data_IF_764347024645
#
_entry.id   IF_764347024645
#
_cell.length_a   1.000
_cell.length_b   1.000
_cell.length_c   1.000
_cell.angle_alpha   90.00
_cell.angle_beta   90.00
_cell.angle_gamma   90.00
#
_symmetry.space_group_name_H-M   'P 1'
#
loop_
_entity.id
_entity.type
_entity.pdbx_description
1 polymer ?
#
# COMPACT_ATOMS: atom_id res chain seq x y z
N UNK A 1 18.99 6.32 0.86
CA UNK A 1 19.87 6.61 -0.83
C UNK A 1 19.98 5.80 -1.25
N UNK A 2 19.98 6.11 -2.78
CA UNK A 2 20.55 5.02 -3.50
C UNK A 2 21.86 5.64 -3.99
N UNK A 3 22.00 4.66 -4.54
CA UNK A 3 23.63 4.78 -5.01
C UNK A 3 23.58 3.73 -6.32
N UNK A 4 22.91 4.08 -7.77
CA UNK A 4 23.04 3.34 -8.72
C UNK A 4 23.96 3.61 -9.19
N UNK A 5 24.40 2.40 -10.27
CA UNK A 5 25.57 2.54 -11.20
C UNK A 5 25.59 3.84 -12.37
N UNK A 6 26.73 3.90 -12.39
CA UNK A 6 26.80 5.45 -13.29
C UNK A 6 26.08 5.40 -14.62
N UNK A 7 25.93 4.30 -15.18
CA UNK A 7 24.87 4.27 -16.36
C UNK A 7 23.36 4.35 -16.23
N UNK A 8 23.11 4.23 -14.99
CA UNK A 8 21.68 4.24 -14.83
C UNK A 8 20.94 5.53 -14.95
N UNK A 9 19.88 6.29 -15.28
CA UNK A 9 19.42 7.30 -15.42
C UNK A 9 18.06 6.87 -14.79
N UNK A 10 18.27 7.47 -13.48
CA UNK A 10 16.46 7.23 -12.90
C UNK A 10 15.58 8.94 -13.52
N UNK A 11 14.67 8.76 -14.39
CA UNK A 11 13.56 9.39 -15.04
C UNK A 11 12.83 10.17 -14.21
N UNK A 12 11.62 11.29 -14.39
CA UNK A 12 11.19 11.62 -13.40
C UNK A 12 10.15 10.53 -13.36
N UNK A 13 9.46 10.84 -12.30
CA UNK A 13 8.78 9.39 -11.93
C UNK A 13 6.99 9.91 -12.63
N UNK A 14 6.45 10.60 -12.66
CA UNK A 14 5.25 11.49 -13.49
C UNK A 14 5.02 10.73 -14.80
N UNK A 15 6.22 11.35 -15.34
CA UNK A 15 6.29 10.97 -16.76
C UNK A 15 6.66 9.50 -17.49
N UNK A 16 7.66 8.73 -16.84
CA UNK A 16 7.56 7.33 -16.62
C UNK A 16 6.12 6.42 -16.38
N UNK A 17 5.73 7.15 -15.43
CA UNK A 17 4.51 6.19 -15.10
C UNK A 17 3.61 6.26 -15.84
N UNK A 18 3.12 7.63 -16.29
CA UNK A 18 2.34 8.33 -17.07
C UNK A 18 2.49 7.57 -18.87
N UNK A 19 3.59 7.04 -19.47
CA UNK A 19 3.64 5.95 -20.60
C UNK A 19 4.27 5.15 -19.74
N UNK A 20 4.18 4.22 -19.42
CA UNK A 20 3.89 2.99 -18.75
C UNK A 20 2.25 2.51 -18.85
N UNK A 21 0.86 3.92 -18.53
CA UNK A 21 -0.30 3.54 -18.39
C UNK A 21 -0.73 3.72 -19.51
N UNK A 22 0.34 4.45 -20.37
CA UNK A 22 -0.88 4.60 -21.82
C UNK A 22 -0.40 3.43 -22.70
N UNK A 23 0.66 3.20 -22.64
CA UNK A 23 1.14 1.91 -23.23
C UNK A 23 0.17 0.52 -22.32
N UNK A 24 0.01 0.42 -21.31
CA UNK A 24 -0.98 -0.62 -20.94
C UNK A 24 -2.30 -0.32 -21.44
N UNK A 25 -2.66 0.79 -21.29
CA UNK A 25 -3.84 1.23 -22.11
C UNK A 25 -4.41 0.87 -22.93
N UNK A 26 -2.85 0.54 -24.20
CA UNK A 26 -3.08 0.80 -25.20
C UNK A 26 -2.96 -0.48 -25.75
N UNK A 27 -2.76 -1.36 -24.87
CA UNK A 27 -3.12 -2.89 -25.17
C UNK A 27 -4.07 -3.68 -24.20
N UNK A 28 -5.05 -2.52 -24.08
CA UNK A 28 -6.90 -2.93 -23.23
C UNK A 28 -6.35 -3.43 -21.80
N UNK A 29 -5.67 -3.19 -20.93
CA UNK A 29 -5.72 -2.99 -19.80
C UNK A 29 -6.65 -2.17 -19.07
N UNK A 30 -7.57 -2.18 -18.71
CA UNK A 30 -7.97 -0.68 -17.86
C UNK A 30 -8.48 -0.87 -16.68
N UNK A 31 -7.13 -1.45 -15.38
CA UNK A 31 -7.16 -1.23 -14.33
C UNK A 31 -5.21 -1.72 -14.13
N UNK A 32 -5.36 -0.48 -13.21
CA UNK A 32 -3.82 -0.24 -13.26
C UNK A 32 -3.35 0.48 -11.29
N UNK A 33 -2.68 -0.94 -11.32
CA UNK A 33 -1.70 -0.86 -10.41
C UNK A 33 -0.33 -0.41 -10.33
N UNK A 34 -0.19 1.30 -9.19
CA UNK A 34 1.32 1.49 -9.58
C UNK A 34 1.99 1.40 -8.04
N UNK A 35 2.80 0.42 -7.92
CA UNK A 35 3.79 -0.20 -6.95
C UNK A 35 5.27 0.31 -7.25
N UNK A 36 5.24 1.34 -5.67
CA UNK A 36 6.31 2.53 -6.07
C UNK A 36 6.96 2.50 -4.84
N UNK A 37 8.14 3.36 -4.85
CA UNK A 37 9.16 3.89 -4.00
C UNK A 37 9.81 5.12 -3.44
N UNK A 38 8.80 6.04 -3.37
CA UNK A 38 8.70 7.52 -3.48
C UNK A 38 8.04 7.93 -3.06
N UNK A 39 8.40 7.58 -1.69
CA UNK A 39 7.56 8.54 -0.43
C UNK A 39 5.73 8.86 -0.69
N UNK A 40 4.84 8.52 0.29
CA UNK A 40 3.83 8.64 0.41
C UNK A 40 2.83 10.16 -0.21
N UNK A 41 3.96 10.97 0.27
CA UNK A 41 3.80 12.56 0.01
C UNK A 41 3.92 12.92 -1.67
N UNK A 42 4.79 11.97 -2.75
CA UNK A 42 4.81 11.70 -4.00
C UNK A 42 3.99 11.06 -4.21
N UNK A 43 3.58 9.94 -3.34
CA UNK A 43 2.21 9.06 -4.55
C UNK A 43 1.16 9.21 -3.85
N UNK A 44 0.37 10.76 -3.30
CA UNK A 44 -0.44 11.55 -3.35
C UNK A 44 -0.07 12.46 -4.86
N UNK A 45 1.05 12.73 -4.74
CA UNK A 45 0.61 13.60 -6.17
C UNK A 45 0.80 12.98 -7.21
N UNK A 46 1.30 11.70 -7.33
CA UNK A 46 1.24 10.99 -8.81
C UNK A 46 -0.34 10.79 -8.65
N UNK A 47 -0.97 10.42 -8.13
CA UNK A 47 -2.64 9.64 -7.56
C UNK A 47 -3.46 10.66 -8.03
N UNK A 48 -3.38 12.78 -7.58
CA UNK A 48 -3.49 13.65 -8.54
C UNK A 48 -3.32 14.03 -9.55
N UNK A 49 -2.20 14.30 -10.62
CA UNK A 49 -1.61 14.49 -11.23
C UNK A 49 -1.96 13.16 -12.63
N UNK A 50 -1.59 11.89 -12.69
CA UNK A 50 -1.82 10.87 -13.78
C UNK A 50 -3.32 10.65 -14.23
N UNK A 51 -3.76 10.17 -15.44
CA UNK A 51 -4.78 9.97 -16.03
C UNK A 51 -4.36 8.31 -15.91
N UNK A 52 -5.75 7.11 -15.71
CA UNK A 52 -5.99 6.37 -15.87
C UNK A 52 -4.95 5.11 -14.66
N UNK A 53 -4.56 5.73 -13.52
CA UNK A 53 -4.16 5.33 -12.29
C UNK A 53 -5.42 4.68 -11.12
N UNK A 54 -5.52 3.51 -10.75
CA UNK A 54 -6.85 3.45 -9.90
C UNK A 54 -5.87 3.28 -8.78
N UNK A 55 -4.75 2.22 -8.19
CA UNK A 55 -4.19 1.74 -6.98
C UNK A 55 -2.97 2.26 -6.79
N UNK A 56 -2.03 2.91 -5.44
CA UNK A 56 -1.24 3.28 -5.45
C UNK A 56 -0.93 2.50 -4.58
N UNK A 57 -0.05 1.42 -4.17
CA UNK A 57 0.89 0.77 -3.44
C UNK A 57 2.36 1.11 -3.30
N UNK A 58 2.59 1.63 -1.57
CA UNK A 58 4.05 2.71 -1.91
C UNK A 58 4.93 2.50 -0.83
N UNK A 59 5.66 3.19 -0.80
CA UNK A 59 7.00 2.82 0.36
C UNK A 59 7.91 4.08 0.10
N UNK A 60 9.31 3.90 0.71
CA UNK A 60 10.39 4.61 1.13
C UNK A 60 9.90 5.79 2.78
N UNK A 61 9.01 6.40 2.73
CA UNK A 61 8.84 7.38 3.58
C UNK A 61 8.23 6.87 4.55
N UNK A 62 7.72 5.20 5.30
CA UNK A 62 7.89 4.87 6.07
C UNK A 62 6.42 4.56 6.72
N UNK A 63 5.41 5.37 6.32
CA UNK A 63 4.04 5.73 6.15
C UNK A 63 3.43 5.16 7.03
N UNK A 64 3.12 5.04 8.62
CA UNK A 64 1.97 4.51 9.47
C UNK A 64 0.46 4.94 8.74
N UNK A 65 -0.25 4.48 8.13
CA UNK A 65 -2.17 4.44 7.42
C UNK A 65 -2.42 3.52 8.04
N UNK A 66 -3.76 4.39 9.47
CA UNK A 66 -5.05 3.54 9.73
C UNK A 66 -5.83 4.49 9.74
N UNK A 67 -7.14 3.86 9.61
CA UNK A 67 -8.11 4.89 10.76
C UNK A 67 -8.75 4.16 11.76
N UNK A 68 -7.86 3.61 12.47
CA UNK A 68 -7.49 3.35 13.99
C UNK A 68 -6.58 3.99 14.95
N UNK A 69 -6.92 5.00 15.58
CA UNK A 69 -6.26 5.29 16.22
C UNK A 69 -5.44 4.94 17.24
N UNK A 70 -5.95 3.26 17.26
CA UNK A 70 -5.04 2.69 18.71
C UNK A 70 -3.81 2.62 17.73
N UNK A 71 -3.41 2.28 16.69
CA UNK A 71 -2.27 1.97 15.58
C UNK A 71 -1.03 2.83 16.07
N UNK A 72 -1.55 4.28 16.85
CA UNK A 72 -0.81 4.78 17.23
C UNK A 72 0.41 4.73 18.26
N UNK A 73 0.27 3.53 18.71
CA UNK A 73 1.49 2.56 19.54
C UNK A 73 2.10 1.85 18.91
N UNK A 74 2.48 1.97 17.69
CA UNK A 74 3.91 1.28 16.87
C UNK A 74 4.02 2.49 16.25
N UNK A 75 3.52 3.62 16.32
CA UNK A 75 3.86 4.52 15.00
C UNK A 75 3.31 5.93 14.97
N UNK A 76 3.71 6.94 14.50
CA UNK A 76 2.70 8.15 14.28
C UNK A 76 2.05 7.66 13.01
N UNK A 77 0.24 7.78 13.27
CA UNK A 77 -0.31 8.14 12.22
C UNK A 77 -0.53 9.07 11.20
N UNK A 78 0.20 8.67 9.70
CA UNK A 78 0.05 9.80 8.85
C UNK A 78 -0.51 10.05 7.59
N UNK A 79 -1.93 9.16 7.76
CA UNK A 79 -2.88 9.45 6.77
C UNK A 79 -3.58 7.85 7.34
N UNK A 80 -5.26 8.02 6.99
CA UNK A 80 -6.55 6.51 6.09
C UNK A 80 -5.82 5.86 5.62
N UNK A 81 -6.35 4.63 5.89
CA UNK A 81 -5.42 3.28 5.55
C UNK A 81 -7.77 2.95 4.50
N UNK A 82 -7.51 2.62 3.34
CA UNK A 82 -6.61 3.42 2.32
C UNK A 82 -6.59 4.70 2.49
N UNK A 83 -5.88 5.92 1.94
CA UNK A 83 -6.37 7.32 1.69
C UNK A 83 -6.49 7.10 0.27
N UNK A 84 -8.16 7.89 0.08
CA UNK A 84 -8.66 8.10 -0.92
C UNK A 84 -8.57 9.34 -1.47
N UNK A 85 -8.06 9.36 -3.19
CA UNK A 85 -7.49 10.44 -3.91
C UNK A 85 -8.58 10.54 -5.06
N UNK A 86 -8.52 11.59 -5.75
CA UNK A 86 -9.20 11.65 -7.48
C UNK A 86 -7.77 11.71 -8.00
N UNK A 87 -8.08 11.34 -9.45
CA UNK A 87 -6.73 11.42 -9.95
C UNK A 87 -7.11 12.44 -11.66
N UNK A 88 -6.14 12.91 -12.06
CA UNK A 88 -6.47 13.94 -13.65
C UNK A 88 -8.03 13.75 -14.16
N UNK A 89 -8.31 12.45 -14.30
CA UNK A 89 -9.62 11.93 -15.45
C UNK A 89 -10.56 11.93 -14.47
N UNK A 90 -10.87 12.57 -12.86
CA UNK A 90 -12.03 12.34 -11.96
C UNK A 90 -11.97 11.35 -11.54
N UNK A 91 -11.40 9.93 -11.31
CA UNK A 91 -11.68 8.80 -10.94
C UNK A 91 -10.77 8.34 -9.33
N UNK A 92 -12.09 7.40 -8.85
CA UNK A 92 -11.21 7.66 -7.34
C UNK A 92 -10.01 6.83 -7.48
N UNK A 93 -9.04 7.06 -6.85
CA UNK A 93 -7.42 6.39 -6.60
C UNK A 93 -7.48 5.94 -4.75
N UNK A 94 -7.26 4.50 -4.78
CA UNK A 94 -6.89 4.32 -3.42
C UNK A 94 -5.25 4.32 -3.15
N UNK A 95 -4.40 4.86 -2.54
CA UNK A 95 -3.15 4.79 -2.14
C UNK A 95 -3.22 4.23 -0.82
N UNK A 96 -2.09 3.31 -0.69
CA UNK A 96 -1.56 2.69 0.55
C UNK A 96 -0.34 2.81 0.79
N UNK A 97 0.33 2.45 2.22
CA UNK A 97 1.74 2.11 2.49
C UNK A 97 1.51 0.98 3.41
N UNK A 98 2.20 0.37 4.19
CA UNK A 98 2.56 -0.88 5.15
C UNK A 98 3.16 -0.46 6.16
N UNK A 99 3.56 1.20 6.82
CA UNK A 99 4.78 1.20 7.56
C UNK A 99 6.18 0.62 7.09
N UNK A 100 6.94 0.00 7.84
CA UNK A 100 8.12 -0.35 7.92
C UNK A 100 8.62 -1.67 8.49
N UNK A 101 9.68 -2.29 8.12
CA UNK A 101 10.39 -3.78 8.97
C UNK A 101 9.29 -4.73 8.82
N UNK A 102 8.38 -4.67 8.32
CA UNK A 102 7.45 -5.52 8.31
C UNK A 102 6.28 -5.83 9.16
N UNK A 103 6.57 -4.51 10.19
CA UNK A 103 5.63 -4.72 11.66
C UNK A 103 3.84 -4.27 10.78
N UNK A 104 3.74 -4.00 9.86
CA UNK A 104 2.30 -3.96 9.41
C UNK A 104 2.67 -4.94 8.09
N UNK A 105 1.34 -5.69 7.94
CA UNK A 105 1.01 -6.18 6.40
C UNK A 105 -0.48 -5.67 5.99
N UNK A 106 -0.19 -4.99 4.69
CA UNK A 106 -1.04 -4.03 4.30
C UNK A 106 -2.29 -4.94 3.70
N UNK A 107 -3.52 -4.57 4.19
CA UNK A 107 -4.64 -5.48 3.49
C UNK A 107 -5.63 -4.54 2.92
N UNK A 108 -5.53 -4.15 1.76
CA UNK A 108 -6.26 -3.30 0.24
C UNK A 108 -7.60 -4.39 -0.25
N UNK A 109 -8.47 -3.86 0.00
CA UNK A 109 -9.56 -4.68 -1.20
C UNK A 109 -10.24 -3.06 -1.73
N UNK A 110 -10.06 -3.43 -3.51
CA UNK A 110 -11.00 -2.84 -4.16
C UNK A 110 -11.63 -3.43 -5.28
N UNK A 111 -12.81 -2.50 -5.21
CA UNK A 111 -14.12 -3.05 -6.17
C UNK A 111 -14.33 -2.13 -7.13
N UNK A 112 -13.98 -2.53 -8.32
CA UNK A 112 -14.18 -1.86 -9.32
C UNK A 112 -15.35 -2.06 -10.10
N UNK A 113 -16.07 -1.35 -11.13
CA UNK A 113 -16.98 -1.70 -12.21
C UNK A 113 -16.43 -2.28 -13.33
N UNK A 114 -17.59 -2.48 -14.07
CA UNK A 114 -17.32 -3.33 -15.54
C UNK A 114 -16.19 -2.50 -16.37
N UNK A 115 -16.30 -0.96 -16.67
CA UNK A 115 -15.42 -0.30 -17.21
C UNK A 115 -13.77 -0.16 -16.48
N UNK A 116 -13.60 -0.84 -15.64
CA UNK A 116 -12.43 -0.54 -14.86
C UNK A 116 -11.99 0.12 -13.75
N UNK A 117 -13.61 1.18 -13.90
CA UNK A 117 -13.30 2.36 -12.64
C UNK A 117 -13.33 2.09 -11.36
N UNK A 118 -12.75 2.53 -10.20
CA UNK A 118 -12.50 2.07 -8.50
C UNK A 118 -14.42 3.07 -8.45
N UNK A 119 -15.16 1.57 -7.70
CA UNK A 119 -16.33 2.06 -6.83
C UNK A 119 -15.58 2.26 -5.74
N UNK A 120 -15.07 1.77 -4.82
CA UNK A 120 -14.90 1.60 -3.24
C UNK A 120 -13.35 1.25 -3.13
N UNK A 121 -12.72 1.90 -2.43
CA UNK A 121 -11.76 1.09 -1.24
C UNK A 121 -12.00 0.87 -0.20
N UNK A 122 -11.36 -0.22 0.61
CA UNK A 122 -11.42 -0.51 2.07
C UNK A 122 -10.45 -1.72 2.23
N UNK A 123 -10.36 -1.76 3.91
CA UNK A 123 -9.34 -2.95 4.21
C UNK A 123 -9.09 -1.96 5.63
N UNK A 124 -7.55 -3.05 6.09
CA UNK A 124 -6.63 -2.41 7.25
C UNK A 124 -5.50 -2.63 7.10
N UNK A 125 -4.78 -2.15 7.80
CA UNK A 125 -3.38 -2.39 8.11
C UNK A 125 -3.45 -3.94 8.91
N UNK A 126 -2.90 -4.90 8.82
CA UNK A 126 -3.01 -5.95 9.64
C UNK A 126 -1.13 -5.91 10.68
N UNK A 127 -1.50 -6.02 11.57
CA UNK A 127 -0.62 -6.10 12.62
C UNK A 127 -0.32 -7.17 12.87
N UNK A 128 0.81 -7.97 12.58
CA UNK A 128 1.08 -9.52 13.21
C UNK A 128 1.64 -9.74 14.52
N UNK A 129 1.47 -8.80 15.25
CA UNK A 129 2.80 -9.05 16.51
C UNK A 129 1.28 -8.81 17.61
N UNK A 130 0.68 -9.56 18.46
CA UNK A 130 0.22 -9.87 19.75
C UNK A 130 0.44 -8.56 20.50
N UNK A 131 -0.88 -7.19 20.87
CA UNK A 131 -1.04 -6.88 22.07
C UNK A 131 -0.98 -6.76 23.59
N UNK A 132 -0.36 -8.37 23.27
CA UNK A 132 -0.31 -8.88 24.87
C UNK A 132 -1.73 -9.24 25.36
N UNK A 133 -2.90 -9.99 24.82
CA UNK A 133 -3.97 -10.18 25.26
C UNK A 133 -4.04 -11.77 24.67
N UNK A 134 -2.88 -12.23 23.60
CA UNK A 134 -3.05 -13.31 23.38
C UNK A 134 -2.80 -14.56 24.82
N UNK A 135 -3.57 -15.37 25.61
CA UNK A 135 -3.35 -16.08 26.02
C UNK A 135 -2.77 -17.60 25.48
N UNK A 136 -1.34 -17.37 25.61
CA UNK A 136 -0.63 -18.37 25.25
C UNK A 136 -0.72 -19.71 25.58
N UNK A 137 -1.63 -19.92 27.15
CA UNK A 137 -1.61 -21.18 27.62
C UNK A 137 -3.72 -21.66 27.20
N UNK A 138 -3.80 -20.93 26.12
CA UNK A 138 -5.04 -21.48 25.81
C UNK A 138 -5.31 -21.42 24.25
N UNK A 139 -4.63 -20.88 23.36
CA UNK A 139 -4.54 -20.97 22.42
C UNK A 139 -4.20 -22.40 21.89
N UNK A 140 -5.88 -22.73 20.86
CA UNK A 140 -5.80 -24.07 20.51
C UNK A 140 -5.58 -23.88 18.92
N UNK A 141 -5.66 -23.21 18.64
CA UNK A 141 -5.55 -23.04 16.78
C UNK A 141 -4.34 -23.76 16.40
N UNK A 142 -3.18 -23.61 16.72
CA UNK A 142 -2.25 -24.37 16.74
C UNK A 142 -2.19 -26.06 16.97
N UNK A 143 -2.57 -26.55 16.17
CA UNK A 143 -2.28 -28.42 16.68
C UNK A 143 -0.98 -28.52 16.11
N UNK A 144 0.29 -28.08 16.38
CA UNK A 144 1.07 -28.73 16.16
C UNK A 144 2.28 -28.81 17.44
N UNK A 145 2.71 -30.22 17.45
CA UNK A 145 3.02 -31.47 18.42
C UNK A 145 3.65 -30.31 19.08
N UNK A 146 4.07 -30.47 20.23
CA UNK A 146 4.81 -30.09 21.20
C UNK A 146 6.58 -30.14 20.75
N UNK A 147 6.79 -29.27 20.60
CA UNK A 147 8.57 -29.48 21.46
C UNK A 147 8.63 -28.45 22.57
N UNK A 148 8.60 -29.09 23.49
CA UNK A 148 8.67 -28.79 24.95
C UNK A 148 10.01 -28.35 25.13
N UNK A 149 10.62 -27.37 26.66
CA UNK A 149 11.76 -27.02 26.52
C UNK A 149 12.73 -28.31 26.87
N UNK A 150 14.06 -27.56 25.88
CA UNK A 150 15.43 -28.81 26.57
C UNK A 150 15.99 -27.51 27.92
N UNK A 151 16.39 -28.35 28.33
CA UNK A 151 16.69 -27.41 29.86
C UNK A 151 17.54 -26.44 29.34
#
# INVERSE_FOLDING_TARGET
>A
SSSPDAGTTLTDEATAAQNAINELTSMGVDKIVLLTHVGYTMDQMLAETLTGVDVIVGGDSHSLLSSDPSASFIGNIQGEYPTELVNADGDKVCVVQAYQFATVLGSLSVVFDQSGVVQSCGGSPIIPFDDGNMDWANDTSDARGTLGPSD
#
